data_IF_460916463151
#
_entry.id   IF_460916463151
#
_cell.length_a   1.000
_cell.length_b   1.000
_cell.length_c   1.000
_cell.angle_alpha   90.00
_cell.angle_beta   90.00
_cell.angle_gamma   90.00
#
_symmetry.space_group_name_H-M   'P 1'
#
loop_
_entity.id
_entity.type
_entity.pdbx_description
1 polymer ?
#
# COMPACT_ATOMS: atom_id res chain seq x y z
N UNK A 1 17.32 -27.70 -7.33
CA UNK A 1 15.94 -27.72 -6.17
C UNK A 1 15.17 -26.68 -5.89
N UNK A 2 13.69 -27.41 -5.77
CA UNK A 2 12.48 -26.25 -5.39
C UNK A 2 12.50 -26.36 -3.67
N UNK A 3 12.33 -25.29 -2.98
CA UNK A 3 12.31 -24.85 -1.39
C UNK A 3 10.71 -24.89 -0.96
N UNK A 4 10.93 -26.28 -0.45
CA UNK A 4 9.01 -27.55 -0.33
C UNK A 4 8.44 -26.71 0.81
N UNK A 5 9.57 -26.05 1.81
CA UNK A 5 8.64 -25.18 2.63
C UNK A 5 7.86 -23.80 2.30
N UNK A 6 8.98 -22.84 1.38
CA UNK A 6 8.36 -21.90 0.98
C UNK A 6 7.05 -22.20 0.00
N UNK A 7 7.66 -23.02 -0.68
CA UNK A 7 6.40 -23.70 -1.82
C UNK A 7 5.05 -23.72 -1.14
N UNK A 8 4.55 -24.51 -0.30
CA UNK A 8 4.03 -24.43 0.54
C UNK A 8 3.55 -23.48 1.30
N UNK A 9 4.03 -22.57 1.67
CA UNK A 9 3.97 -20.89 2.11
C UNK A 9 3.12 -20.07 1.03
N UNK A 10 3.82 -20.19 -0.36
CA UNK A 10 3.36 -19.95 -1.43
C UNK A 10 1.99 -19.95 -1.71
N UNK A 11 2.03 -21.25 -1.96
CA UNK A 11 0.79 -22.17 -2.34
C UNK A 11 -0.72 -21.58 -1.13
N UNK A 12 -0.72 -21.74 -0.23
CA UNK A 12 -1.33 -21.45 1.28
C UNK A 12 -1.60 -19.91 1.37
N UNK A 13 -0.61 -18.95 0.30
CA UNK A 13 -0.86 -17.45 0.56
C UNK A 13 -2.04 -17.40 -0.74
N UNK A 14 -1.74 -18.25 -2.25
CA UNK A 14 -2.81 -18.03 -3.02
C UNK A 14 -4.19 -18.98 -2.92
N UNK A 15 -4.32 -19.69 -1.77
CA UNK A 15 -5.77 -19.98 -1.54
C UNK A 15 -6.29 -18.97 -0.62
N UNK A 16 -5.53 -17.59 -0.24
CA UNK A 16 -6.37 -16.24 0.84
C UNK A 16 -6.58 -15.46 -0.19
N UNK A 17 -6.34 -15.07 -1.89
CA UNK A 17 -6.58 -14.15 -2.18
C UNK A 17 -7.63 -13.83 -2.41
N UNK A 18 -8.64 -12.93 -1.92
CA UNK A 18 -9.62 -12.51 -2.10
C UNK A 18 -10.00 -11.82 -3.19
N UNK A 19 -11.22 -11.59 -3.88
CA UNK A 19 -11.28 -11.66 -4.89
C UNK A 19 -11.47 -9.92 -5.91
N UNK A 20 -10.66 -9.22 -4.20
CA UNK A 20 -10.77 -8.19 -5.13
C UNK A 20 -9.08 -7.75 -4.86
N UNK A 21 -8.39 -8.95 -4.66
CA UNK A 21 -6.88 -9.19 -4.96
C UNK A 21 -5.92 -8.25 -3.87
N UNK A 22 -6.16 -8.51 -2.74
CA UNK A 22 -5.83 -7.55 -2.08
C UNK A 22 -6.00 -5.94 -2.18
N UNK A 23 -6.95 -5.22 -2.98
CA UNK A 23 -6.28 -3.80 -3.24
C UNK A 23 -7.75 -3.34 -2.46
N UNK A 24 -7.54 -2.11 -2.52
CA UNK A 24 -8.68 -1.01 -1.77
C UNK A 24 -8.73 -0.31 -3.38
N UNK A 25 -9.28 0.85 -3.66
CA UNK A 25 -9.68 1.70 -4.43
C UNK A 25 -9.44 3.03 -3.92
N UNK A 26 -8.71 4.24 -4.38
CA UNK A 26 -9.09 5.11 -3.91
C UNK A 26 -9.91 5.87 -3.36
N UNK A 27 -11.59 5.83 -3.95
CA UNK A 27 -12.68 6.06 -3.59
C UNK A 27 -13.06 5.61 -2.57
N UNK A 28 -12.66 4.50 -2.13
CA UNK A 28 -12.85 3.57 -0.84
C UNK A 28 -12.00 3.66 0.41
N UNK A 29 -10.72 4.00 -0.25
CA UNK A 29 -9.50 4.58 0.98
C UNK A 29 -10.36 6.03 1.15
N UNK A 30 -10.88 6.72 0.73
CA UNK A 30 -11.31 8.08 0.82
C UNK A 30 -12.45 8.44 1.33
N UNK A 31 -13.56 7.32 1.49
CA UNK A 31 -14.71 7.41 2.78
C UNK A 31 -14.03 6.93 3.92
N UNK A 32 -13.48 6.14 3.94
CA UNK A 32 -12.58 5.24 5.16
C UNK A 32 -12.30 6.70 6.14
N UNK A 33 -10.70 7.24 5.40
CA UNK A 33 -10.95 8.62 5.80
C UNK A 33 -11.92 9.56 6.20
N UNK A 34 -13.06 9.86 5.86
CA UNK A 34 -14.23 10.68 6.23
C UNK A 34 -15.00 10.05 7.08
N UNK A 35 -15.09 8.84 7.26
CA UNK A 35 -15.84 8.39 8.29
C UNK A 35 -14.92 7.76 9.34
N UNK A 36 -13.48 7.02 9.13
CA UNK A 36 -13.04 6.59 10.43
C UNK A 36 -11.70 6.55 9.91
N UNK A 37 -10.54 7.63 10.16
CA UNK A 37 -9.51 7.75 9.49
C UNK A 37 -8.57 6.82 10.31
N UNK A 38 -8.68 6.46 11.60
CA UNK A 38 -7.83 5.69 13.12
C UNK A 38 -8.09 4.17 12.65
N UNK A 39 -8.82 3.91 11.21
CA UNK A 39 -9.02 2.23 10.89
C UNK A 39 -8.14 1.66 10.43
N UNK A 40 -7.43 2.48 9.39
CA UNK A 40 -6.66 2.17 8.48
C UNK A 40 -4.86 3.23 8.96
N UNK A 41 -3.95 2.75 8.31
CA UNK A 41 -2.80 2.99 8.91
C UNK A 41 -2.00 3.01 6.79
N UNK A 42 -1.63 4.02 6.65
CA UNK A 42 -1.68 4.89 5.10
C UNK A 42 0.04 4.34 5.32
N UNK A 43 0.60 3.90 4.73
CA UNK A 43 2.08 3.26 4.27
C UNK A 43 2.43 4.11 2.88
N UNK A 44 2.97 4.82 2.98
CA UNK A 44 3.79 5.46 1.09
C UNK A 44 5.01 4.89 1.34
N UNK A 45 5.39 4.02 0.31
CA UNK A 45 6.49 3.31 0.26
C UNK A 45 7.56 4.43 -0.99
N UNK A 46 6.89 5.42 -1.64
CA UNK A 46 8.09 6.29 -2.50
C UNK A 46 8.81 6.76 -1.79
N UNK A 47 9.72 6.82 -2.62
CA UNK A 47 10.59 8.23 -1.96
C UNK A 47 10.57 9.15 -1.28
N UNK A 48 11.43 9.95 -0.65
CA UNK A 48 11.16 10.98 0.28
C UNK A 48 11.04 12.71 -1.06
N UNK A 49 11.54 12.71 -1.45
CA UNK A 49 11.06 13.74 -2.60
C UNK A 49 9.69 13.72 -2.87
N UNK A 50 9.39 12.47 -3.64
CA UNK A 50 7.92 12.32 -4.10
C UNK A 50 6.91 12.42 -2.94
N UNK A 51 7.48 11.84 -1.86
CA UNK A 51 6.24 12.39 -0.48
C UNK A 51 6.10 13.20 -0.30
N UNK A 52 7.41 14.15 0.29
CA UNK A 52 7.56 15.77 0.48
C UNK A 52 6.44 16.82 -0.67
N UNK A 53 6.97 16.05 -2.05
CA UNK A 53 6.23 17.10 -2.94
C UNK A 53 4.51 16.92 -2.77
N UNK A 54 4.25 15.61 -2.87
CA UNK A 54 2.80 15.17 -2.18
C UNK A 54 2.23 14.07 -1.65
N UNK A 55 1.17 13.54 -0.68
CA UNK A 55 1.13 12.36 -0.52
C UNK A 55 -0.51 12.59 0.41
N UNK A 56 -0.70 11.72 0.84
CA UNK A 56 -2.10 11.07 1.24
C UNK A 56 -2.11 11.77 2.98
N UNK A 57 -3.11 12.69 3.27
CA UNK A 57 -3.15 12.92 4.64
C UNK A 57 -3.18 12.35 5.62
N UNK A 58 -2.22 12.10 6.38
CA UNK A 58 -1.97 10.49 7.47
C UNK A 58 -1.18 9.50 7.38
N UNK A 59 -0.92 9.66 6.26
CA UNK A 59 0.45 8.78 5.45
C UNK A 59 1.62 8.57 6.13
N UNK A 60 2.19 7.63 6.34
CA UNK A 60 3.94 7.55 6.92
C UNK A 60 4.90 6.81 5.81
N UNK A 61 5.73 7.65 5.55
CA UNK A 61 6.57 7.46 4.81
C UNK A 61 7.93 6.56 5.21
N UNK A 62 7.55 5.03 5.00
CA UNK A 62 8.75 4.30 4.90
C UNK A 62 9.29 3.80 3.11
N UNK A 63 10.01 4.34 2.80
CA UNK A 63 10.68 4.11 1.37
C UNK A 63 11.19 2.63 1.54
N UNK A 64 10.87 1.84 0.18
CA UNK A 64 10.82 0.88 0.43
C UNK A 64 12.15 0.18 0.35
N UNK A 65 13.19 0.74 0.17
CA UNK A 65 14.63 -0.03 0.35
C UNK A 65 14.35 -0.30 2.01
N UNK A 66 13.86 0.38 2.75
CA UNK A 66 14.17 0.67 4.36
C UNK A 66 13.17 -0.65 5.44
N UNK A 67 11.99 -0.54 4.47
CA UNK A 67 10.72 -0.84 5.18
C UNK A 67 11.16 -2.56 5.87
N UNK A 68 11.45 -3.23 4.78
CA UNK A 68 12.04 -4.77 5.58
C UNK A 68 12.89 -4.32 6.70
N UNK A 69 13.75 -3.39 6.97
CA UNK A 69 14.65 -3.03 8.36
C UNK A 69 13.90 -3.61 9.53
N UNK A 70 14.47 -3.88 10.49
CA UNK A 70 13.74 -4.62 11.86
C UNK A 70 13.35 -3.34 12.71
N UNK A 71 14.30 -2.15 12.54
CA UNK A 71 13.49 -0.75 13.00
C UNK A 71 12.52 -0.31 12.25
N UNK A 72 11.78 -0.27 11.04
CA UNK A 72 11.17 0.07 10.41
C UNK A 72 9.42 -0.81 10.34
N UNK A 73 10.40 -2.00 10.19
CA UNK A 73 8.68 -3.07 10.13
C UNK A 73 8.42 -2.99 11.43
N UNK A 74 8.98 -3.28 12.39
CA UNK A 74 8.79 -3.25 14.47
C UNK A 74 7.36 -1.64 14.36
N UNK A 75 7.83 -0.50 13.64
CA UNK A 75 6.73 0.73 13.90
C UNK A 75 5.56 0.30 13.05
N UNK A 76 4.89 -0.45 12.54
CA UNK A 76 3.76 -0.90 11.46
C UNK A 76 2.90 -1.52 12.88
N UNK A 77 1.74 -0.99 12.65
CA UNK A 77 1.05 -1.04 13.86
C UNK A 77 0.45 -3.19 13.29
N UNK A 78 0.43 -3.79 14.04
CA UNK A 78 0.25 -5.17 14.41
C UNK A 78 -1.43 -5.39 13.85
N UNK A 79 -2.40 -4.84 14.38
CA UNK A 79 -3.72 -4.83 14.41
C UNK A 79 -4.85 -4.04 13.39
N UNK A 80 -3.62 -2.91 13.01
CA UNK A 80 -4.75 -1.88 12.21
C UNK A 80 -4.36 -2.31 10.19
N UNK A 81 -5.58 -2.45 10.05
CA UNK A 81 -5.25 -2.52 8.22
C UNK A 81 -4.16 -1.52 7.77
N UNK A 82 -3.34 -1.90 6.97
CA UNK A 82 -1.96 -1.09 6.27
C UNK A 82 -2.25 -1.13 4.75
N UNK A 83 -2.68 0.21 4.49
CA UNK A 83 -3.02 0.51 3.16
C UNK A 83 -1.83 1.24 2.28
N UNK A 84 -0.96 -0.14 1.89
CA UNK A 84 0.19 0.23 0.92
C UNK A 84 -0.17 1.55 -0.01
N UNK A 85 0.79 2.06 -0.07
CA UNK A 85 0.79 3.15 -1.44
C UNK A 85 1.85 3.42 -1.91
N UNK A 86 1.97 3.50 -3.15
CA UNK A 86 3.29 4.27 -4.10
C UNK A 86 2.58 4.51 -4.94
N UNK A 87 3.58 5.24 -6.14
CA UNK A 87 3.35 5.69 -7.34
C UNK A 87 1.96 5.48 -8.75
N UNK A 88 2.07 4.09 -8.86
CA UNK A 88 0.92 3.79 -9.61
C UNK A 88 0.34 2.16 -9.36
N UNK A 89 0.46 1.64 -8.06
CA UNK A 89 0.15 0.19 -7.24
C UNK A 89 1.32 -0.69 -8.00
N UNK A 90 2.05 -0.68 -8.37
CA UNK A 90 2.83 -1.91 -9.00
C UNK A 90 3.86 -2.13 -7.81
N UNK A 91 4.43 -1.55 -6.90
CA UNK A 91 5.12 -1.73 -5.97
C UNK A 91 4.45 -2.11 -4.87
N UNK A 92 3.30 -1.57 -4.38
CA UNK A 92 2.47 -1.32 -3.12
C UNK A 92 1.96 -3.14 -3.44
N UNK A 93 1.92 -3.54 -4.30
CA UNK A 93 1.61 -5.08 -4.88
C UNK A 93 2.71 -6.16 -4.11
N UNK A 94 3.84 -5.52 -4.05
CA UNK A 94 5.25 -6.67 -3.88
C UNK A 94 4.88 -6.08 -2.17
N UNK A 95 4.83 -5.03 -1.79
CA UNK A 95 4.78 -4.82 -1.26
C UNK A 95 4.08 -5.70 0.26
N UNK A 96 2.74 -5.69 -0.07
CA UNK A 96 1.62 -6.01 0.47
C UNK A 96 1.73 -7.25 0.42
N UNK A 97 2.32 -8.30 -0.19
CA UNK A 97 2.00 -9.14 -0.46
C UNK A 97 3.73 -10.08 1.33
N UNK A 98 4.31 -9.20 0.95
CA UNK A 98 5.51 -9.03 2.00
C UNK A 98 5.16 -9.26 3.23
N UNK A 99 4.29 -8.19 3.35
CA UNK A 99 3.42 -7.74 4.71
C UNK A 99 2.50 -8.69 4.96
N UNK A 100 1.35 -9.07 3.79
CA UNK A 100 0.57 -10.34 4.54
C UNK A 100 1.49 -11.66 4.70
N UNK A 101 2.67 -12.07 4.15
CA UNK A 101 3.26 -13.54 4.28
C UNK A 101 4.01 -13.17 5.74
N UNK A 102 4.25 -11.74 6.34
CA UNK A 102 5.00 -11.49 7.99
C UNK A 102 3.70 -11.48 8.66
N UNK A 103 2.53 -11.30 8.00
CA UNK A 103 1.39 -11.88 9.06
C UNK A 103 0.65 -10.50 8.90
N UNK A 104 0.71 -9.48 8.90
CA UNK A 104 0.25 -8.08 9.10
C UNK A 104 -0.91 -8.24 8.16
N UNK A 105 -1.66 -7.26 8.24
CA UNK A 105 -3.49 -6.92 7.26
C UNK A 105 -3.06 -6.16 6.19
N UNK A 106 -2.88 -6.50 5.31
CA UNK A 106 -2.22 -5.31 4.52
C UNK A 106 -3.11 -5.59 3.13
N UNK A 107 -3.39 -4.38 2.66
CA UNK A 107 -3.95 -3.97 1.39
C UNK A 107 -3.43 -3.09 0.35
N UNK A 108 -3.39 -2.92 -0.73
CA UNK A 108 -2.75 -1.96 -1.76
C UNK A 108 -3.48 -1.21 -2.12
N UNK A 109 -3.61 0.00 -2.41
CA UNK A 109 -4.03 1.39 -2.87
C UNK A 109 -3.88 0.87 -4.61
N UNK A 110 -4.77 0.53 -4.85
CA UNK A 110 -5.03 0.52 -6.72
C UNK A 110 -4.76 1.58 -7.15
N UNK A 111 -3.98 1.83 -8.22
CA UNK A 111 -3.47 2.91 -8.96
C UNK A 111 -2.42 3.90 -8.24
N UNK A 112 -2.32 3.79 -7.10
CA UNK A 112 -1.64 4.23 -5.95
C UNK A 112 -2.29 5.71 -6.15
N UNK A 113 -0.59 6.88 -6.15
CA UNK A 113 -0.94 8.44 -6.02
C UNK A 113 -1.34 9.00 -7.89
N UNK A 114 -0.95 7.97 -8.98
CA UNK A 114 -1.19 8.71 -10.43
C UNK A 114 -1.85 7.36 -11.02
N UNK A 115 -1.55 8.11 -12.53
CA UNK A 115 -2.62 6.99 -13.46
C UNK A 115 -1.65 6.03 -13.80
N UNK A 116 -2.39 4.64 -13.77
CA UNK A 116 -1.62 3.53 -14.82
C UNK A 116 -0.94 4.15 -15.90
N UNK A 117 0.10 3.37 -16.34
CA UNK A 117 0.42 4.59 -17.69
C UNK A 117 -0.01 3.19 -19.04
N UNK A 118 -0.78 2.00 -18.61
CA UNK A 118 -1.56 1.52 -19.48
C UNK A 118 -2.04 2.31 -20.79
N UNK A 119 -2.21 2.14 -22.14
CA UNK A 119 -2.77 2.96 -23.24
C UNK A 119 -3.99 2.50 -23.22
N UNK A 120 -4.85 3.64 -23.05
CA UNK A 120 -6.76 3.47 -22.76
C UNK A 120 -7.25 3.09 -22.20
N UNK A 121 -6.25 2.59 -20.69
CA UNK A 121 -7.19 2.49 -19.49
C UNK A 121 -6.63 3.60 -18.69
N UNK A 122 -7.82 4.62 -18.71
CA UNK A 122 -7.72 5.56 -17.82
C UNK A 122 -8.23 5.17 -16.16
N UNK A 123 -7.72 4.85 -15.72
CA UNK A 123 -7.50 4.21 -14.39
C UNK A 123 -6.96 4.88 -13.36
N UNK A 124 -7.76 5.80 -12.63
CA UNK A 124 -7.18 7.01 -12.09
C UNK A 124 -7.02 7.04 -10.59
N UNK A 125 -5.58 7.38 -10.42
CA UNK A 125 -5.05 7.22 -8.87
C UNK A 125 -5.65 8.42 -7.97
N UNK A 126 -5.10 8.44 -6.97
CA UNK A 126 -5.28 9.54 -5.51
C UNK A 126 -5.60 10.97 -5.92
N UNK A 127 -3.96 11.66 -7.06
CA UNK A 127 -4.73 13.00 -7.40
C UNK A 127 -5.20 12.96 -8.67
N UNK A 128 -5.39 12.03 -9.46
CA UNK A 128 -6.11 12.59 -11.02
C UNK A 128 -7.60 12.07 -10.45
N UNK A 129 -8.01 11.56 -8.91
CA UNK A 129 -9.29 12.16 -8.67
C UNK A 129 -9.56 13.10 -8.04
N UNK A 130 -8.59 14.02 -7.81
CA UNK A 130 -8.84 15.23 -7.14
C UNK A 130 -8.64 15.31 -5.39
N UNK A 131 -8.53 13.94 -4.86
CA UNK A 131 -8.58 13.96 -3.63
C UNK A 131 -7.13 14.68 -2.97
N UNK A 132 -7.19 14.83 -1.41
CA UNK A 132 -6.90 16.00 -0.72
C UNK A 132 -5.13 15.34 -0.55
N UNK A 133 -4.01 16.01 -1.04
CA UNK A 133 -2.69 16.01 -0.53
C UNK A 133 -2.18 16.46 0.38
N UNK A 134 -1.40 16.23 1.18
CA UNK A 134 -0.64 16.96 2.52
C UNK A 134 1.07 17.42 1.04
N UNK A 135 1.51 17.98 1.98
CA UNK A 135 3.23 18.44 1.61
C UNK A 135 3.95 18.45 3.05
N UNK A 136 5.18 18.43 2.36
CA UNK A 136 6.69 18.32 3.50
C UNK A 136 6.32 17.23 4.33
N UNK A 137 7.55 17.13 5.53
CA UNK A 137 7.40 16.21 6.50
C UNK A 137 7.00 16.63 7.59
N UNK A 138 5.72 15.31 8.02
CA UNK A 138 5.29 15.13 9.09
C UNK A 138 6.26 14.85 10.49
#
# INVERSE_FOLDING_TARGET
>A
MINSELLAVCAGFVDKIPANLNYITPSELRKIQQNSPESVFILDVRNCESYEESHIEGATNIVLDDIFQVQNISRLPATTTIVVCCGIGHVASQVLTLLQLLGYDAVGLKYGMGISTVANEVQKGWVELGYPVSTGKD
#
